data_IF_059391621041
#
_entry.id   IF_059391621041
#
_cell.length_a   1.000
_cell.length_b   1.000
_cell.length_c   1.000
_cell.angle_alpha   90.00
_cell.angle_beta   90.00
_cell.angle_gamma   90.00
#
_symmetry.space_group_name_H-M   'P 1'
#
loop_
_entity.id
_entity.type
_entity.pdbx_description
1 polymer ?
#
# COMPACT_ATOMS: atom_id res chain seq x y z
N UNK A 1 21.87 -8.61 2.44
CA UNK A 1 21.36 -7.77 3.22
C UNK A 1 20.54 -7.21 2.20
N UNK A 2 20.79 -6.76 0.84
CA UNK A 2 20.28 -6.61 -0.51
C UNK A 2 19.21 -7.74 -0.87
N UNK A 3 19.39 -8.82 -0.59
CA UNK A 3 18.40 -10.13 -1.41
C UNK A 3 17.59 -10.11 -0.04
N UNK A 4 18.08 -9.90 1.12
CA UNK A 4 16.65 -9.89 2.08
C UNK A 4 15.77 -8.41 1.96
N UNK A 5 16.14 -7.19 1.91
CA UNK A 5 15.20 -6.20 1.63
C UNK A 5 14.59 -6.51 -0.02
N UNK A 6 15.18 -6.72 -1.04
CA UNK A 6 14.46 -7.53 -2.03
C UNK A 6 12.90 -8.39 -1.36
N UNK A 7 13.11 -9.01 -0.93
CA UNK A 7 12.64 -10.14 -0.58
C UNK A 7 10.92 -9.23 0.49
N UNK A 8 11.84 -8.66 1.47
CA UNK A 8 10.69 -7.73 2.10
C UNK A 8 9.55 -6.89 1.25
N UNK A 9 10.57 -6.08 0.31
CA UNK A 9 9.68 -5.47 -0.90
C UNK A 9 8.77 -6.43 -1.26
N UNK A 10 9.74 -7.44 -1.63
CA UNK A 10 7.97 -7.88 -2.92
C UNK A 10 6.90 -8.68 -1.50
N UNK A 11 7.42 -8.99 -0.45
CA UNK A 11 6.35 -9.41 0.35
C UNK A 11 5.44 -7.97 0.62
N UNK A 12 6.21 -6.93 0.78
CA UNK A 12 5.17 -5.30 1.11
C UNK A 12 4.24 -5.13 -0.26
N UNK A 13 4.87 -5.56 -1.44
CA UNK A 13 4.39 -5.20 -2.64
C UNK A 13 3.18 -6.73 -2.91
N UNK A 14 3.21 -7.25 -2.79
CA UNK A 14 2.38 -8.63 -2.51
C UNK A 14 0.84 -8.51 -1.71
N UNK A 15 1.05 -7.90 -0.41
CA UNK A 15 0.32 -7.02 0.48
C UNK A 15 -0.64 -5.84 0.11
N UNK A 16 0.20 -5.09 -0.52
CA UNK A 16 -0.23 -3.83 -1.33
C UNK A 16 -1.45 -4.26 -2.22
N UNK A 17 -0.72 -5.45 -2.91
CA UNK A 17 -1.75 -5.88 -4.41
C UNK A 17 -2.90 -6.46 -3.76
N UNK A 18 -2.70 -7.44 -2.34
CA UNK A 18 -3.76 -8.24 -2.01
C UNK A 18 -4.71 -6.99 -1.17
N UNK A 19 -4.56 -6.39 -0.74
CA UNK A 19 -4.83 -4.76 -0.55
C UNK A 19 -6.05 -4.57 -1.36
N UNK A 20 -5.20 -3.82 -2.34
CA UNK A 20 -5.91 -3.16 -3.57
C UNK A 20 -7.21 -4.20 -4.16
N UNK A 21 -6.78 -5.52 -4.54
CA UNK A 21 -7.59 -6.07 -5.06
C UNK A 21 -8.68 -6.76 -4.11
N UNK A 22 -8.90 -6.19 -3.02
CA UNK A 22 -9.87 -6.26 -1.37
C UNK A 22 -10.91 -5.71 -2.02
N UNK A 23 -12.32 -6.13 -2.07
CA UNK A 23 -13.69 -5.90 -2.07
C UNK A 23 -13.49 -4.39 -0.94
N UNK A 24 -13.32 -4.37 -0.02
CA UNK A 24 -12.70 -2.98 0.43
C UNK A 24 -12.38 -2.00 -0.41
N UNK A 25 -11.17 -2.27 -0.89
CA UNK A 25 -10.52 -1.15 -1.54
C UNK A 25 -11.43 -0.65 -2.41
N UNK A 26 -12.56 -1.85 -3.23
CA UNK A 26 -13.26 -1.61 -4.35
C UNK A 26 -14.24 -0.68 -3.87
N UNK A 27 -14.64 -1.00 -2.80
CA UNK A 27 -16.34 -0.54 -2.35
C UNK A 27 -15.78 0.97 -1.95
N UNK A 28 -14.31 1.20 -1.36
CA UNK A 28 -14.27 2.51 -0.83
C UNK A 28 -13.44 3.31 -1.72
N UNK A 29 -13.11 3.01 -3.03
CA UNK A 29 -12.77 3.91 -4.27
C UNK A 29 -14.06 3.79 -4.93
N UNK A 30 -15.34 3.06 -5.11
CA UNK A 30 -16.63 3.51 -6.11
C UNK A 30 -17.41 4.49 -4.83
N UNK A 31 -17.29 4.22 -3.83
CA UNK A 31 -17.68 5.21 -2.79
C UNK A 31 -17.17 6.34 -2.42
N UNK A 32 -16.19 6.90 -3.06
CA UNK A 32 -15.74 8.33 -2.94
C UNK A 32 -16.58 8.84 -4.22
N UNK A 33 -17.19 8.34 -5.09
CA UNK A 33 -17.91 9.51 -6.20
C UNK A 33 -19.11 9.49 -5.75
N UNK A 34 -19.73 9.46 -4.79
CA UNK A 34 -21.12 9.75 -4.24
C UNK A 34 -20.73 10.73 -2.63
N UNK A 35 -19.79 11.37 -2.69
CA UNK A 35 -19.66 12.11 -1.62
C UNK A 35 -19.23 10.81 -0.26
N UNK A 36 -18.77 9.72 -0.35
CA UNK A 36 -18.61 9.48 0.79
C UNK A 36 -17.25 9.05 1.50
N UNK A 37 -16.82 9.98 0.90
CA UNK A 37 -14.93 10.50 1.03
C UNK A 37 -15.14 10.42 2.67
N UNK A 38 -15.91 10.99 3.39
CA UNK A 38 -16.16 11.14 4.68
C UNK A 38 -16.26 10.12 5.69
N UNK A 39 -16.57 9.02 5.46
CA UNK A 39 -17.02 7.46 5.59
C UNK A 39 -15.84 7.13 6.11
N UNK A 40 -16.12 6.39 7.28
CA UNK A 40 -14.94 5.79 8.08
C UNK A 40 -14.21 4.26 7.23
N UNK A 41 -15.10 3.98 6.37
CA UNK A 41 -14.20 2.93 6.38
C UNK A 41 -13.37 3.55 4.34
N UNK A 42 -13.71 4.41 3.88
CA UNK A 42 -12.90 4.77 2.94
C UNK A 42 -11.83 5.67 3.58
N UNK A 43 -11.45 6.54 4.93
CA UNK A 43 -10.79 6.95 5.46
C UNK A 43 -9.86 5.96 5.58
N UNK A 44 -10.44 4.23 6.46
CA UNK A 44 -9.34 3.80 7.37
C UNK A 44 -8.38 2.85 5.77
N UNK A 45 -9.60 2.74 4.67
CA UNK A 45 -9.16 1.89 3.36
C UNK A 45 -7.90 2.46 3.01
N UNK A 46 -7.90 4.07 2.80
CA UNK A 46 -7.18 5.48 2.41
C UNK A 46 -6.05 4.93 3.29
N UNK A 47 -5.88 5.46 4.30
CA UNK A 47 -4.80 4.82 5.66
C UNK A 47 -3.92 3.84 5.31
N UNK A 48 -5.18 2.88 5.07
CA UNK A 48 -4.24 1.55 5.61
C UNK A 48 -3.57 1.47 3.78
N UNK A 49 -3.49 2.13 2.58
CA UNK A 49 -3.40 1.85 1.36
C UNK A 49 -1.91 3.25 1.33
N UNK A 50 -2.51 4.31 1.99
CA UNK A 50 -0.93 5.01 2.09
C UNK A 50 0.43 4.63 3.08
N UNK A 51 -0.43 4.18 4.35
CA UNK A 51 0.74 3.00 4.66
C UNK A 51 1.09 2.05 4.09
N UNK A 52 0.88 0.56 3.53
CA UNK A 52 1.53 0.17 2.49
C UNK A 52 2.19 0.84 1.39
N UNK A 53 2.39 1.48 0.67
CA UNK A 53 3.06 2.87 -0.38
C UNK A 53 3.90 2.83 0.42
N UNK A 54 3.77 3.67 1.38
CA UNK A 54 5.18 4.45 2.08
C UNK A 54 6.09 3.14 2.71
N UNK A 55 5.74 2.11 3.04
CA UNK A 55 6.67 1.06 3.29
C UNK A 55 7.05 0.67 2.22
N UNK A 56 6.56 0.36 1.16
CA UNK A 56 7.02 0.04 -0.38
C UNK A 56 8.12 0.78 -0.17
N UNK A 57 8.04 2.12 -0.71
CA UNK A 57 8.38 3.52 -0.96
C UNK A 57 9.80 3.66 -0.08
N UNK A 58 9.58 2.91 1.30
CA UNK A 58 11.03 3.00 2.05
C UNK A 58 12.37 1.96 1.97
N UNK A 59 11.08 0.78 1.38
CA UNK A 59 12.58 -0.34 1.45
C UNK A 59 12.78 -0.10 -0.58
N UNK A 60 12.12 0.66 -1.06
CA UNK A 60 12.95 0.57 -2.66
C UNK A 60 13.79 1.83 -2.03
N UNK A 61 13.82 2.66 -1.42
CA UNK A 61 14.72 3.94 -1.33
C UNK A 61 16.07 3.14 -0.62
N UNK A 62 15.68 2.24 0.72
CA UNK A 62 17.43 1.50 1.36
C UNK A 62 17.62 0.54 0.45
N UNK A 63 16.92 -0.13 -0.63
CA UNK A 63 17.59 -0.68 -1.44
C UNK A 63 18.48 -0.13 -2.49
N UNK A 64 17.89 0.70 -3.23
CA UNK A 64 18.94 1.86 -3.71
C UNK A 64 20.24 2.78 -2.95
N UNK A 65 20.23 2.48 -2.04
CA UNK A 65 21.04 2.85 -0.90
C UNK A 65 22.25 1.78 -1.16
N UNK A 66 22.19 0.16 -1.19
CA UNK A 66 22.69 -0.48 -1.08
C UNK A 66 23.00 -0.97 -2.94
N UNK A 67 22.39 -0.09 -4.04
CA UNK A 67 23.01 -0.13 -5.04
C UNK A 67 23.92 0.71 -5.66
N UNK A 68 24.30 1.71 -5.07
CA UNK A 68 25.14 3.15 -4.79
C UNK A 68 26.65 2.36 -4.29
#
# INVERSE_FOLDING_TARGET
MRERLQAELAEATAELKAHMASWEYAFAMGSSCHGGQNHSVHRETRASTERLEARCRDLRARLAEHEL
#
